data_IF_397328426349
#
_entry.id   IF_397328426349
#
_cell.length_a   1.000
_cell.length_b   1.000
_cell.length_c   1.000
_cell.angle_alpha   90.00
_cell.angle_beta   90.00
_cell.angle_gamma   90.00
#
_symmetry.space_group_name_H-M   'P 1'
#
loop_
_entity.id
_entity.type
_entity.pdbx_description
1 polymer ?
#
# COMPACT_ATOMS: atom_id res chain seq x y z
N UNK A 1 -14.82 -39.22 -13.81
CA UNK A 1 -15.63 -38.25 -13.65
C UNK A 1 -15.38 -37.33 -12.96
N UNK A 2 -14.30 -36.64 -13.30
CA UNK A 2 -13.90 -34.92 -12.66
C UNK A 2 -14.71 -34.26 -12.44
N UNK A 3 -15.57 -34.15 -11.27
CA UNK A 3 -16.58 -32.76 -10.60
C UNK A 3 -15.98 -31.23 -11.16
N UNK A 4 -16.16 -30.71 -12.03
CA UNK A 4 -15.55 -29.17 -11.88
C UNK A 4 -16.50 -28.29 -11.06
N UNK A 5 -15.99 -27.86 -10.26
CA UNK A 5 -16.12 -27.16 -8.57
C UNK A 5 -16.77 -25.79 -9.66
N UNK A 6 -18.17 -25.26 -8.87
CA UNK A 6 -18.59 -24.24 -9.64
C UNK A 6 -18.08 -22.68 -9.60
N UNK A 7 -17.59 -22.28 -10.41
CA UNK A 7 -17.31 -20.64 -10.68
C UNK A 7 -17.97 -19.94 -9.76
N UNK A 8 -17.76 -19.55 -8.42
CA UNK A 8 -18.61 -18.13 -7.73
C UNK A 8 -18.40 -16.69 -8.46
N UNK A 9 -19.88 -16.84 -8.97
CA UNK A 9 -19.84 -15.30 -9.85
C UNK A 9 -19.40 -14.27 -8.65
N UNK A 10 -18.55 -13.04 -8.98
CA UNK A 10 -18.16 -11.85 -8.13
C UNK A 10 -19.47 -11.46 -7.75
N UNK A 11 -19.51 -11.16 -6.44
CA UNK A 11 -20.36 -10.43 -6.28
C UNK A 11 -20.06 -8.38 -6.58
N UNK A 12 -21.08 -7.65 -7.15
CA UNK A 12 -20.99 -6.43 -7.82
C UNK A 12 -19.98 -5.46 -7.03
N UNK A 13 -18.78 -4.84 -7.62
CA UNK A 13 -17.93 -4.12 -6.60
C UNK A 13 -18.57 -3.23 -6.46
N UNK A 14 -18.34 -2.20 -5.07
CA UNK A 14 -19.52 -1.22 -4.98
C UNK A 14 -19.21 0.19 -6.04
N UNK A 15 -19.89 0.89 -6.33
CA UNK A 15 -19.27 2.03 -7.07
C UNK A 15 -18.11 2.89 -6.17
N UNK A 16 -17.39 3.16 -7.39
CA UNK A 16 -16.59 4.42 -6.93
C UNK A 16 -16.47 5.14 -5.91
N UNK A 17 -16.25 5.83 -5.41
CA UNK A 17 -16.53 6.72 -4.32
C UNK A 17 -15.85 8.32 -5.23
N UNK A 18 -16.39 9.23 -4.66
CA UNK A 18 -16.14 10.35 -4.85
C UNK A 18 -14.91 11.05 -4.94
N UNK A 19 -13.98 11.15 -6.14
CA UNK A 19 -12.58 10.97 -5.97
C UNK A 19 -11.43 10.43 -5.60
N UNK A 20 -12.32 9.31 -5.82
CA UNK A 20 -11.34 7.81 -5.62
C UNK A 20 -10.89 7.63 -7.38
N UNK A 21 -9.59 7.35 -7.30
CA UNK A 21 -9.54 6.52 -8.95
C UNK A 21 -9.38 5.34 -9.10
N UNK A 22 -9.40 4.21 -10.12
CA UNK A 22 -9.68 3.07 -10.46
C UNK A 22 -8.11 2.46 -10.40
N UNK A 23 -7.57 1.43 -10.68
CA UNK A 23 -6.18 0.72 -11.12
C UNK A 23 -6.53 -0.26 -11.87
N UNK A 24 -5.99 -0.14 -13.41
CA UNK A 24 -6.02 -1.18 -13.84
C UNK A 24 -4.56 -1.73 -13.87
N UNK A 25 -3.98 -3.36 -13.92
CA UNK A 25 -2.84 -3.64 -14.10
C UNK A 25 -2.81 -4.63 -15.17
N UNK A 26 -2.44 -4.84 -16.46
CA UNK A 26 -2.18 -5.28 -17.09
C UNK A 26 -1.17 -6.28 -17.59
N UNK A 27 -1.21 -7.34 -17.49
CA UNK A 27 0.44 -8.38 -17.51
C UNK A 27 1.81 -7.95 -17.24
N UNK A 28 1.49 -6.98 -16.04
CA UNK A 28 2.58 -6.24 -15.55
C UNK A 28 3.95 -7.42 -14.82
N UNK A 29 5.02 -7.09 -15.79
CA UNK A 29 5.98 -7.98 -15.31
C UNK A 29 7.84 -6.61 -15.95
N UNK A 30 8.34 -7.25 -14.57
CA UNK A 30 9.31 -6.29 -14.13
C UNK A 30 10.55 -7.54 -14.17
N UNK A 31 11.71 -6.99 -15.47
CA UNK A 31 12.79 -7.39 -14.66
C UNK A 31 14.12 -6.88 -14.51
N UNK A 32 14.68 -7.14 -13.66
CA UNK A 32 16.15 -6.24 -13.38
C UNK A 32 17.33 -6.89 -13.59
N UNK A 33 18.32 -6.08 -14.03
CA UNK A 33 19.54 -6.86 -15.15
C UNK A 33 19.44 -7.02 -16.58
N UNK A 34 20.58 -7.80 -17.04
CA UNK A 34 20.62 -7.76 -18.69
C UNK A 34 21.09 -9.50 -17.99
N UNK A 35 21.28 -10.10 -19.28
CA UNK A 35 21.90 -11.35 -19.34
C UNK A 35 21.77 -12.42 -18.09
N UNK A 36 22.53 -13.41 -17.81
CA UNK A 36 22.23 -14.35 -16.46
C UNK A 36 22.53 -14.06 -15.18
N UNK A 37 22.26 -12.26 -15.53
CA UNK A 37 22.64 -11.85 -13.64
C UNK A 37 20.93 -11.26 -13.65
N UNK A 38 20.18 -11.37 -14.66
CA UNK A 38 18.47 -11.01 -14.97
C UNK A 38 17.71 -11.70 -13.91
N UNK A 39 17.27 -10.72 -12.84
CA UNK A 39 16.10 -11.15 -12.06
C UNK A 39 14.58 -10.81 -11.93
N UNK A 40 13.97 -11.58 -12.53
CA UNK A 40 12.28 -11.38 -12.39
C UNK A 40 11.69 -11.69 -11.46
N UNK A 41 11.45 -10.07 -10.80
CA UNK A 41 10.63 -9.50 -10.33
C UNK A 41 9.39 -9.73 -9.91
N UNK A 42 8.66 -9.00 -11.27
CA UNK A 42 7.38 -9.21 -11.53
C UNK A 42 6.99 -10.51 -12.58
N UNK A 43 5.83 -11.25 -12.67
CA UNK A 43 5.64 -11.71 -13.91
C UNK A 43 4.29 -12.14 -14.37
N UNK A 44 3.42 -11.39 -15.33
CA UNK A 44 2.36 -11.47 -15.88
C UNK A 44 1.41 -10.92 -14.73
N UNK A 45 1.48 -9.64 -13.78
CA UNK A 45 0.78 -9.63 -12.60
C UNK A 45 -0.80 -8.80 -13.37
N UNK A 46 -1.60 -9.24 -13.43
CA UNK A 46 -2.84 -8.54 -13.73
C UNK A 46 -4.25 -8.29 -12.57
N UNK A 47 -4.54 -7.05 -12.71
CA UNK A 47 -5.39 -6.73 -11.40
C UNK A 47 -6.28 -5.69 -11.57
N UNK A 48 -7.51 -5.45 -10.86
CA UNK A 48 -8.08 -4.23 -11.44
C UNK A 48 -8.37 -3.73 -9.46
N UNK A 49 -7.96 -2.58 -9.74
CA UNK A 49 -8.49 -1.80 -7.84
C UNK A 49 -9.43 -0.92 -8.13
N UNK A 50 -11.34 -1.08 -7.95
CA UNK A 50 -11.88 -0.38 -8.14
C UNK A 50 -11.35 1.06 -7.08
N UNK A 51 -11.68 2.39 -7.34
CA UNK A 51 -12.02 3.27 -6.51
C UNK A 51 -12.15 3.57 -5.46
N UNK A 52 -11.63 3.53 -4.42
CA UNK A 52 -12.34 4.11 -3.06
C UNK A 52 -12.12 2.13 -2.36
N UNK A 53 -11.17 1.63 -2.82
CA UNK A 53 -11.08 0.18 -2.36
C UNK A 53 -9.94 0.38 -1.82
N UNK A 54 -9.32 -0.19 -0.15
CA UNK A 54 -8.37 -0.76 0.04
C UNK A 54 -7.88 -1.92 0.26
N UNK A 55 -6.83 -2.28 -0.43
CA UNK A 55 -6.26 -3.16 -1.21
C UNK A 55 -5.20 -3.45 -0.25
N UNK A 56 -4.49 -4.86 -0.11
CA UNK A 56 -3.40 -4.96 0.45
C UNK A 56 -2.56 -6.16 -0.20
N UNK A 57 -1.17 -6.00 -0.54
CA UNK A 57 -0.47 -6.56 -1.42
C UNK A 57 0.33 -7.32 -0.11
N UNK A 58 0.20 -8.66 0.32
CA UNK A 58 1.07 -9.65 0.94
C UNK A 58 1.74 -10.85 0.48
N UNK A 59 2.72 -10.95 0.97
CA UNK A 59 3.90 -12.15 0.97
C UNK A 59 5.28 -11.95 1.16
N UNK A 60 5.91 -13.29 1.40
CA UNK A 60 7.32 -13.11 1.87
C UNK A 60 8.25 -11.72 1.18
N UNK A 61 9.32 -11.37 2.19
CA UNK A 61 10.24 -10.31 1.54
C UNK A 61 10.97 -10.55 0.39
N UNK A 62 11.14 -9.84 -0.22
CA UNK A 62 11.62 -10.10 -2.05
C UNK A 62 10.75 -10.58 -3.10
N UNK A 63 9.36 -10.71 -2.62
CA UNK A 63 8.14 -11.04 -3.27
C UNK A 63 7.61 -10.28 -4.52
N UNK A 64 8.68 -9.08 -4.61
CA UNK A 64 7.87 -8.05 -5.59
C UNK A 64 6.89 -7.25 -5.13
N UNK A 65 6.45 -7.19 -3.84
CA UNK A 65 4.96 -6.18 -3.65
C UNK A 65 5.76 -4.81 -3.80
N UNK A 66 6.92 -4.24 -3.01
CA UNK A 66 7.43 -3.08 -3.36
C UNK A 66 7.61 -2.73 -4.98
N UNK A 67 8.42 -3.18 -5.87
CA UNK A 67 8.42 -3.62 -7.12
C UNK A 67 7.09 -3.05 -8.08
N UNK A 68 6.01 -3.79 -7.53
CA UNK A 68 4.91 -3.53 -8.08
C UNK A 68 3.84 -2.25 -7.88
N UNK A 69 3.95 -2.07 -6.39
CA UNK A 69 3.69 -0.37 -5.67
C UNK A 69 5.02 0.53 -6.46
N UNK A 70 6.49 0.53 -6.46
CA UNK A 70 6.65 1.67 -7.69
C UNK A 70 6.30 1.49 -8.72
N UNK A 71 5.95 0.07 -9.68
CA UNK A 71 5.56 0.17 -10.71
C UNK A 71 4.08 1.68 -10.54
N UNK A 72 3.31 0.78 -9.90
CA UNK A 72 1.99 1.67 -9.91
C UNK A 72 2.41 3.71 -9.73
N UNK A 73 3.11 3.43 -8.75
CA UNK A 73 3.47 5.26 -8.38
C UNK A 73 4.24 5.75 -9.46
N UNK A 74 4.36 5.06 -10.69
CA UNK A 74 5.65 5.79 -11.99
C UNK A 74 6.81 5.90 -11.37
N UNK A 75 7.48 5.31 -10.50
CA UNK A 75 9.04 5.47 -10.63
C UNK A 75 9.79 4.05 -11.21
N UNK A 76 9.26 3.29 -11.41
CA UNK A 76 10.26 2.26 -12.04
C UNK A 76 9.37 1.67 -12.84
N UNK A 77 9.57 1.75 -14.43
CA UNK A 77 8.88 1.08 -15.47
C UNK A 77 9.05 -0.47 -15.46
N UNK A 78 7.94 -0.50 -16.17
CA UNK A 78 7.35 -1.96 -16.83
C UNK A 78 8.70 -2.66 -17.68
N UNK A 79 8.73 -3.58 -17.45
CA UNK A 79 9.38 -4.44 -18.76
C UNK A 79 8.36 -5.23 -19.99
N UNK A 80 7.39 -5.28 -19.46
CA UNK A 80 6.11 -6.18 -20.05
C UNK A 80 4.90 -5.02 -19.43
N UNK A 81 3.44 -5.63 -20.27
CA UNK A 81 2.31 -5.15 -19.89
C UNK A 81 2.21 -3.54 -19.44
N UNK A 82 0.96 -3.21 -19.22
CA UNK A 82 0.98 -1.95 -18.42
C UNK A 82 0.18 -1.42 -16.96
N UNK A 83 0.21 -0.03 -16.77
CA UNK A 83 -0.36 0.01 -15.30
C UNK A 83 -1.87 1.81 -15.86
N UNK A 84 -2.75 1.68 -16.00
CA UNK A 84 -3.55 2.17 -16.08
C UNK A 84 -4.45 3.47 -15.01
N UNK A 85 -4.35 4.36 -14.36
CA UNK A 85 -5.27 5.23 -13.28
C UNK A 85 -5.84 5.84 -13.99
N UNK A 86 -7.44 5.37 -13.47
CA UNK A 86 -8.78 6.50 -13.56
C UNK A 86 -8.71 6.47 -15.68
N UNK A 87 -7.92 5.53 -16.20
CA UNK A 87 -8.08 5.17 -17.25
C UNK A 87 -7.04 5.73 -18.57
N UNK A 88 -5.87 6.37 -17.50
CA UNK A 88 -4.96 6.83 -17.66
C UNK A 88 -3.78 6.26 -18.25
N UNK A 89 -2.45 5.78 -18.78
CA UNK A 89 -1.42 5.23 -18.60
C UNK A 89 -0.37 5.81 -17.61
N UNK A 90 -0.07 4.96 -16.51
CA UNK A 90 1.11 5.20 -15.90
C UNK A 90 2.28 5.20 -16.43
N UNK A 91 2.99 6.51 -16.24
CA UNK A 91 4.07 6.54 -17.21
C UNK A 91 5.39 7.22 -16.48
N UNK A 92 4.95 8.01 -15.25
CA UNK A 92 6.45 8.77 -14.25
C UNK A 92 5.42 9.22 -13.01
N UNK A 93 5.89 9.67 -12.67
CA UNK A 93 5.43 9.75 -11.61
C UNK A 93 4.34 11.13 -11.13
N UNK A 94 3.12 11.28 -10.52
CA UNK A 94 2.04 12.53 -10.59
C UNK A 94 1.31 12.46 -9.65
N UNK A 95 0.67 13.62 -9.56
CA UNK A 95 -0.05 14.83 -8.13
C UNK A 95 -1.08 13.46 -8.01
N UNK A 96 -1.42 12.98 -9.22
CA UNK A 96 -2.57 11.77 -9.18
C UNK A 96 -2.37 11.09 -7.83
N UNK A 97 -1.26 10.28 -7.43
CA UNK A 97 -0.76 9.69 -6.44
C UNK A 97 -0.06 9.82 -5.37
N UNK A 98 0.04 9.21 -4.11
CA UNK A 98 0.77 9.84 -3.16
C UNK A 98 1.47 8.62 -2.66
N UNK A 99 2.88 9.15 -2.19
CA UNK A 99 3.82 7.76 -1.78
C UNK A 99 3.95 8.18 -0.34
N UNK A 100 3.90 7.04 0.94
CA UNK A 100 4.19 7.13 2.44
C UNK A 100 5.08 5.65 1.95
N UNK A 101 6.81 6.03 2.27
CA UNK A 101 7.56 5.22 2.08
C UNK A 101 8.00 4.62 3.59
N UNK A 102 8.97 3.58 3.48
CA UNK A 102 9.29 2.59 5.05
C UNK A 102 9.61 3.78 5.69
N UNK A 103 10.79 4.32 5.21
CA UNK A 103 11.65 5.25 5.92
C UNK A 103 10.89 6.49 6.27
N UNK A 104 9.76 7.00 5.76
CA UNK A 104 8.84 7.98 6.40
C UNK A 104 9.33 9.17 4.94
N UNK A 105 10.78 8.88 4.42
CA UNK A 105 10.95 10.09 3.61
C UNK A 105 10.75 11.59 4.03
N UNK A 106 10.87 11.68 4.66
CA UNK A 106 10.70 13.58 5.39
C UNK A 106 12.31 14.13 5.35
N UNK A 107 11.55 15.73 4.23
CA UNK A 107 13.00 16.19 4.68
C UNK A 107 13.41 16.55 6.06
N UNK A 108 14.64 16.25 6.67
CA UNK A 108 14.99 16.40 8.12
C UNK A 108 15.53 17.77 8.70
N UNK A 109 15.61 18.91 7.09
CA UNK A 109 15.90 20.26 7.43
C UNK A 109 14.65 20.74 7.47
N UNK A 110 13.67 20.54 7.72
CA UNK A 110 11.88 21.36 7.50
C UNK A 110 10.87 20.85 8.28
N UNK A 111 10.60 21.55 9.04
CA UNK A 111 9.90 21.16 10.25
C UNK A 111 8.50 20.39 9.59
N UNK A 112 7.52 20.30 10.80
CA UNK A 112 6.68 19.48 10.59
C UNK A 112 5.31 20.24 9.55
N UNK A 113 5.00 21.75 10.11
CA UNK A 113 4.30 22.28 9.06
C UNK A 113 5.19 22.25 7.54
N UNK A 114 6.11 22.43 7.40
CA UNK A 114 7.02 22.34 6.47
C UNK A 114 7.12 21.32 5.18
N UNK A 115 7.22 20.22 6.16
CA UNK A 115 7.19 18.78 5.38
C UNK A 115 5.63 18.55 4.62
N UNK A 116 4.83 18.95 5.64
CA UNK A 116 2.86 18.97 5.28
C UNK A 116 2.83 19.99 4.18
N UNK A 117 3.48 20.88 4.02
CA UNK A 117 3.04 22.61 3.01
C UNK A 117 3.79 21.93 2.28
N UNK A 118 4.94 20.98 2.15
CA UNK A 118 5.59 21.17 0.50
C UNK A 118 5.26 21.09 -0.81
N UNK A 119 4.23 20.04 -0.92
CA UNK A 119 3.69 19.84 -2.15
C UNK A 119 2.31 20.85 -1.88
N UNK A 120 1.80 21.63 -0.94
CA UNK A 120 0.84 22.39 -1.94
C UNK A 120 1.53 23.63 -2.17
N UNK A 121 3.10 24.13 -1.57
CA UNK A 121 3.98 25.28 -2.28
C UNK A 121 4.29 24.93 -3.49
N UNK A 122 5.06 23.66 -3.80
CA UNK A 122 4.51 23.58 -5.21
C UNK A 122 3.38 23.55 -6.27
N UNK A 123 2.39 23.24 -5.91
CA UNK A 123 1.12 23.24 -6.22
C UNK A 123 0.91 24.78 -6.76
N UNK A 124 1.75 25.73 -5.83
CA UNK A 124 1.24 27.23 -5.70
C UNK A 124 -0.30 27.32 -5.10
N UNK A 125 -0.08 26.48 -4.11
CA UNK A 125 -1.72 26.93 -3.44
C UNK A 125 -1.68 28.42 -2.78
N UNK A 126 -2.77 29.23 -2.80
CA UNK A 126 -2.39 30.10 -2.28
C UNK A 126 -1.96 30.06 -0.25
N UNK A 127 -1.55 30.81 0.08
CA UNK A 127 -0.41 30.70 1.87
C UNK A 127 -2.03 30.40 2.16
N UNK A 128 -2.77 31.20 2.52
CA UNK A 128 -3.92 31.35 3.41
C UNK A 128 -4.65 30.23 3.26
N UNK A 129 -5.17 29.36 2.18
CA UNK A 129 -5.48 28.41 1.42
C UNK A 129 -4.57 27.06 2.37
N UNK A 130 -3.42 27.00 2.24
CA UNK A 130 -2.18 25.90 2.67
C UNK A 130 -2.17 26.00 4.00
N UNK A 131 -2.32 27.26 4.92
CA UNK A 131 -2.29 27.18 5.97
C UNK A 131 -3.63 26.60 6.82
N UNK A 132 -5.32 26.72 6.48
CA UNK A 132 -5.88 26.05 6.86
C UNK A 132 -5.89 24.64 6.59
N UNK A 133 -5.50 24.10 5.38
CA UNK A 133 -5.47 23.36 4.96
C UNK A 133 -4.33 22.08 6.06
N UNK A 134 -2.50 22.92 6.19
CA UNK A 134 -1.88 21.95 6.92
C UNK A 134 -2.57 22.42 8.71
N UNK A 135 -3.42 23.10 9.05
CA UNK A 135 -3.96 23.32 10.34
C UNK A 135 -5.05 22.04 10.23
N UNK A 136 -5.97 22.04 9.26
CA UNK A 136 -6.65 21.08 9.66
C UNK A 136 -6.49 19.25 9.46
N UNK A 137 -5.21 19.24 8.71
CA UNK A 137 -4.80 17.88 8.80
C UNK A 137 -3.62 17.67 10.19
N UNK A 138 -3.23 18.73 10.59
CA UNK A 138 -2.17 18.40 11.51
C UNK A 138 -3.61 18.17 12.95
N UNK A 139 -4.48 19.10 13.01
CA UNK A 139 -4.85 19.13 13.85
C UNK A 139 -6.02 17.26 13.94
N UNK A 140 -6.41 16.59 12.82
CA UNK A 140 -6.59 15.49 12.49
C UNK A 140 -5.93 13.97 12.96
N UNK A 141 -4.43 14.62 13.08
CA UNK A 141 -3.67 13.91 13.14
C UNK A 141 -2.54 13.82 14.25
N UNK A 142 -3.39 14.75 15.11
CA UNK A 142 -2.38 14.76 16.32
C UNK A 142 -1.16 15.53 16.30
N UNK A 143 -1.11 16.03 15.58
CA UNK A 143 0.59 17.42 14.84
C UNK A 143 -0.02 18.45 15.75
N UNK A 144 -0.73 19.09 15.95
CA UNK A 144 -1.26 20.72 15.97
C UNK A 144 0.43 21.62 17.07
N UNK A 145 0.06 20.88 17.77
CA UNK A 145 1.59 20.98 19.06
C UNK A 145 2.90 20.65 18.86
N UNK A 146 3.11 20.25 17.55
CA UNK A 146 4.40 19.48 17.02
C UNK A 146 5.03 20.38 15.36
N UNK A 147 3.98 21.54 14.93
CA UNK A 147 4.19 22.30 14.33
C UNK A 147 5.61 22.82 13.97
N UNK A 148 6.05 23.29 14.70
CA UNK A 148 7.15 23.62 14.81
C UNK A 148 8.51 23.10 15.00
N UNK A 149 8.09 21.50 15.26
CA UNK A 149 9.24 20.82 15.28
C UNK A 149 9.99 20.05 14.50
N UNK A 150 11.31 19.77 14.28
CA UNK A 150 11.92 18.86 13.01
C UNK A 150 11.89 17.26 13.33
N UNK A 151 11.93 16.21 12.27
CA UNK A 151 12.09 15.38 12.02
C UNK A 151 12.57 14.82 13.26
N UNK A 152 13.60 15.45 13.58
CA UNK A 152 14.92 14.42 14.43
C UNK A 152 14.34 14.18 15.90
N UNK A 153 13.30 15.25 16.59
CA UNK A 153 12.86 15.68 17.68
C UNK A 153 11.15 15.07 17.79
N UNK A 154 11.34 13.97 16.89
CA UNK A 154 9.89 13.45 16.44
C UNK A 154 9.67 11.00 17.06
N UNK A 155 8.97 11.19 17.61
CA UNK A 155 9.11 9.65 18.06
C UNK A 155 8.74 9.09 16.22
N UNK A 156 8.93 8.00 16.03
CA UNK A 156 8.14 6.92 14.81
C UNK A 156 6.92 7.29 14.67
N UNK A 157 6.21 6.90 15.45
CA UNK A 157 4.63 6.86 15.39
C UNK A 157 4.32 8.39 14.52
N UNK A 158 5.15 10.12 15.68
CA UNK A 158 4.77 10.81 14.97
C UNK A 158 5.77 11.46 13.43
N UNK A 159 6.61 10.64 13.35
CA UNK A 159 7.03 10.24 11.74
C UNK A 159 6.22 10.28 10.81
N UNK A 160 5.61 9.59 11.00
CA UNK A 160 4.59 8.08 10.21
C UNK A 160 3.62 9.26 9.96
N UNK A 161 2.79 9.76 11.23
CA UNK A 161 1.98 10.54 11.10
C UNK A 161 1.90 11.97 10.16
N UNK A 162 3.51 12.31 9.96
CA UNK A 162 3.84 13.39 9.47
C UNK A 162 3.94 13.06 7.93
N UNK A 163 4.57 12.38 7.94
CA UNK A 163 4.33 11.37 6.59
C UNK A 163 3.33 11.01 6.05
N UNK A 164 2.28 10.66 6.47
CA UNK A 164 0.66 10.05 5.98
C UNK A 164 0.11 11.82 5.78
N UNK A 165 0.54 12.84 7.08
CA UNK A 165 0.11 14.18 6.41
C UNK A 165 0.45 15.16 5.03
N UNK A 166 1.44 14.91 4.96
CA UNK A 166 2.38 15.07 3.91
C UNK A 166 1.36 14.73 2.47
N UNK A 167 0.98 13.48 2.67
CA UNK A 167 0.08 12.88 1.17
C UNK A 167 -1.19 13.34 1.58
N UNK A 168 -2.00 13.58 2.47
CA UNK A 168 -3.33 14.00 2.67
C UNK A 168 -3.82 15.63 2.20
N UNK A 169 -2.75 16.16 2.81
CA UNK A 169 -2.49 17.68 2.12
C UNK A 169 -2.58 17.90 0.93
N UNK A 170 -2.27 17.20 -0.06
CA UNK A 170 -2.28 16.98 -1.58
C UNK A 170 -3.67 16.38 -2.51
N UNK A 171 -4.43 15.68 -1.06
CA UNK A 171 -5.37 15.21 -1.52
C UNK A 171 -5.70 14.36 -2.81
N UNK A 172 -4.55 13.55 -2.84
CA UNK A 172 -4.56 11.91 -4.07
C UNK A 172 -5.83 11.45 -4.31
N UNK A 173 -6.32 10.71 -5.23
CA UNK A 173 -6.87 10.13 -4.98
C UNK A 173 -6.60 8.83 -4.92
N UNK A 174 -5.60 8.83 -5.28
CA UNK A 174 -4.85 6.72 -4.84
C UNK A 174 -3.57 7.51 -3.85
N UNK A 175 -3.65 6.59 -2.91
CA UNK A 175 -3.07 6.48 -1.72
C UNK A 175 -1.94 4.94 -1.78
N UNK A 176 -0.35 5.35 -1.94
CA UNK A 176 0.86 3.88 -2.14
C UNK A 176 1.48 3.94 -0.50
N UNK A 177 1.32 2.67 -0.21
CA UNK A 177 1.88 2.79 0.96
C UNK A 177 2.85 1.30 1.28
N UNK A 178 4.39 1.53 1.65
CA UNK A 178 5.29 0.65 1.33
C UNK A 178 5.64 0.72 2.70
N UNK A 179 5.42 -0.82 3.63
CA UNK A 179 5.26 -1.10 4.80
C UNK A 179 5.24 0.42 6.01
N UNK A 180 4.04 0.72 5.89
CA UNK A 180 4.07 2.09 7.10
C UNK A 180 4.45 2.08 8.33
N UNK A 181 4.05 0.27 8.40
CA UNK A 181 3.77 0.47 10.06
C UNK A 181 4.94 -0.72 10.49
N UNK A 182 6.04 -0.83 9.84
CA UNK A 182 7.07 -1.85 9.63
C UNK A 182 8.01 -2.01 11.37
N UNK A 183 8.72 -0.78 11.26
CA UNK A 183 9.46 0.23 12.59
C UNK A 183 8.61 0.43 13.84
N UNK A 184 7.70 0.19 14.04
CA UNK A 184 6.54 0.52 15.05
C UNK A 184 6.56 -0.56 16.08
N UNK A 185 6.43 0.44 17.26
CA UNK A 185 6.20 -0.69 18.47
C UNK A 185 4.73 -1.66 18.15
N UNK A 186 3.76 -2.51 19.20
CA UNK A 186 2.58 -3.07 18.70
C UNK A 186 1.47 -1.63 18.89
N UNK A 187 1.57 -1.12 19.97
CA UNK A 187 0.90 -0.42 20.52
C UNK A 187 0.57 0.79 19.73
N UNK A 188 1.08 1.68 19.26
CA UNK A 188 1.60 2.70 18.58
C UNK A 188 1.21 2.38 16.85
N UNK A 189 1.48 1.50 16.72
CA UNK A 189 0.87 0.49 15.09
C UNK A 189 -0.43 0.22 15.05
N UNK A 190 -1.09 -0.25 16.37
CA UNK A 190 -2.37 -0.08 16.19
C UNK A 190 -3.12 0.83 16.21
N UNK A 191 -2.61 1.69 16.73
CA UNK A 191 -3.36 3.12 17.16
C UNK A 191 -3.30 4.26 15.37
N UNK A 192 -2.12 3.86 15.00
CA UNK A 192 -2.37 4.40 13.79
C UNK A 192 -3.01 3.58 12.52
N UNK A 193 -2.80 2.38 12.83
CA UNK A 193 -4.36 1.50 11.66
C UNK A 193 -5.23 1.70 12.03
N UNK A 194 -6.00 2.18 13.09
CA UNK A 194 -7.49 2.40 13.65
C UNK A 194 -7.49 4.21 12.92
N UNK A 195 -6.64 4.78 12.89
CA UNK A 195 -6.57 6.52 12.58
C UNK A 195 -6.43 6.43 11.27
N UNK A 196 -5.76 5.35 10.53
CA UNK A 196 -5.85 5.45 8.84
C UNK A 196 -6.62 4.92 8.35
N UNK A 197 -7.90 4.06 9.34
CA UNK A 197 -9.26 3.68 8.47
C UNK A 197 -10.13 4.28 8.87
N UNK A 198 -10.15 5.55 9.95
CA UNK A 198 -10.49 6.68 10.34
C UNK A 198 -10.85 7.45 9.23
N UNK A 199 -9.18 8.11 8.52
CA UNK A 199 -8.95 8.61 7.44
C UNK A 199 -9.76 7.87 5.64
N UNK A 200 -9.17 6.75 6.18
CA UNK A 200 -10.10 6.34 4.80
C UNK A 200 -11.40 6.20 4.36
N UNK A 201 -12.12 5.71 5.72
CA UNK A 201 -13.82 5.69 6.16
C UNK A 201 -14.47 7.28 5.57
N UNK A 202 -13.13 8.94 6.26
CA UNK A 202 -14.09 9.84 5.49
C UNK A 202 -13.68 10.05 4.14
N UNK A 203 -12.67 9.85 3.95
CA UNK A 203 -12.08 10.53 2.16
C UNK A 203 -12.14 9.28 1.20
N UNK A 204 -12.09 7.97 1.75
CA UNK A 204 -12.54 7.19 0.42
C UNK A 204 -11.64 7.10 -0.75
N UNK A 205 -10.18 7.13 -0.39
CA UNK A 205 -9.44 7.32 -1.21
C UNK A 205 -9.04 5.73 -1.60
N UNK A 206 -8.51 5.51 -2.75
CA UNK A 206 -7.71 3.96 -3.23
C UNK A 206 -6.68 4.22 -2.60
N UNK A 207 -6.20 2.84 -1.88
CA UNK A 207 -4.72 2.52 -0.74
C UNK A 207 -4.76 1.22 -1.25
N UNK A 208 -3.35 1.12 -1.61
CA UNK A 208 -2.32 -0.02 -2.01
C UNK A 208 -1.64 0.04 -1.23
N UNK A 209 -1.61 -1.08 -0.15
CA UNK A 209 -1.13 -0.73 1.04
C UNK A 209 -0.17 -2.31 1.09
N UNK A 210 1.32 -2.53 0.45
CA UNK A 210 1.79 -3.21 1.18
C UNK A 210 2.60 -3.44 2.56
N UNK A 211 2.51 -4.84 3.20
CA UNK A 211 2.65 -5.26 4.41
C UNK A 211 3.14 -6.66 4.23
N UNK A 212 4.17 -7.45 5.35
CA UNK A 212 4.49 -9.08 5.31
C UNK A 212 3.73 -9.57 6.59
N UNK A 213 2.53 -8.22 7.27
CA UNK A 213 1.85 -8.64 8.16
C UNK A 213 0.83 -8.96 8.23
N UNK A 214 -0.04 -10.48 8.12
CA UNK A 214 -1.22 -11.07 7.69
C UNK A 214 -2.11 -10.54 9.06
N UNK A 215 -1.72 -10.35 9.75
CA UNK A 215 -2.73 -9.84 10.65
C UNK A 215 -3.08 -7.85 10.64
N UNK A 216 -2.25 -7.23 9.97
CA UNK A 216 -2.52 -5.93 9.37
C UNK A 216 -3.33 -5.72 8.15
N UNK A 217 -3.23 -6.99 7.48
CA UNK A 217 -3.78 -6.97 5.95
C UNK A 217 -5.25 -7.63 6.32
N UNK A 218 -5.47 -8.55 6.74
CA UNK A 218 -6.70 -8.94 7.38
C UNK A 218 -7.80 -7.47 8.20
N UNK A 219 -6.79 -7.05 9.10
CA UNK A 219 -7.33 -5.71 9.76
C UNK A 219 -7.75 -4.63 8.92
N UNK A 220 -7.23 -4.53 7.89
CA UNK A 220 -7.10 -2.70 7.61
C UNK A 220 -7.78 -3.21 6.01
N UNK A 221 -7.52 -4.53 5.61
CA UNK A 221 -8.28 -4.06 4.18
C UNK A 221 -9.65 -5.00 3.67
N UNK A 222 -10.13 -4.08 2.65
CA UNK A 222 -10.98 -5.03 1.60
C UNK A 222 -10.66 -6.05 1.10
N UNK A 223 -9.61 -6.14 0.56
CA UNK A 223 -9.05 -6.79 -0.58
C UNK A 223 -7.73 -7.32 -0.37
N UNK A 224 -7.43 -8.41 -0.10
CA UNK A 224 -6.06 -9.20 -0.19
C UNK A 224 -5.53 -9.63 -1.42
N UNK A 225 -4.22 -9.46 -2.08
CA UNK A 225 -3.49 -10.10 -3.44
C UNK A 225 -2.46 -10.49 -2.25
N UNK A 226 -2.17 -11.84 -2.54
CA UNK A 226 -1.15 -12.86 -2.08
C UNK A 226 -0.55 -13.25 -3.27
N UNK A 227 1.39 -12.33 -3.11
CA UNK A 227 2.49 -12.67 -4.38
C UNK A 227 2.78 -14.01 -4.18
N UNK A 228 3.57 -14.83 -5.23
CA UNK A 228 4.46 -15.32 -5.27
C UNK A 228 5.98 -15.44 -4.64
N UNK A 229 6.44 -15.82 -4.16
CA UNK A 229 8.21 -15.65 -4.10
C UNK A 229 8.81 -15.59 -5.83
N UNK A 230 9.29 -15.49 -5.89
CA UNK A 230 10.31 -14.89 -7.54
C UNK A 230 10.04 -16.08 -8.09
N UNK A 231 9.49 -15.76 -9.28
CA UNK A 231 9.10 -14.56 -9.81
C UNK A 231 7.79 -13.97 -9.24
N UNK A 232 7.33 -12.83 -8.59
CA UNK A 232 6.23 -11.61 -7.88
C UNK A 232 5.07 -12.39 -9.11
N UNK A 233 4.45 -13.20 -9.18
CA UNK A 233 2.50 -13.71 -9.45
C UNK A 233 1.20 -13.50 -8.60
N UNK A 234 0.89 -13.38 -9.23
CA UNK A 234 -1.15 -13.36 -8.00
C UNK A 234 -1.21 -15.10 -8.04
N UNK A 235 -0.64 -15.19 -6.72
CA UNK A 235 -1.13 -16.71 -5.96
C UNK A 235 -2.59 -16.61 -5.31
N UNK A 236 -3.14 -15.64 -4.79
CA UNK A 236 -4.46 -15.45 -4.70
C UNK A 236 -4.67 -13.93 -4.71
N UNK A 237 -6.16 -14.06 -4.59
CA UNK A 237 -6.90 -12.77 -4.65
C UNK A 237 -7.97 -12.88 -3.76
N UNK A 238 -8.57 -12.43 -2.95
CA UNK A 238 -9.54 -12.65 -1.72
C UNK A 238 -10.03 -11.14 -1.44
N UNK A 239 -11.39 -11.10 -1.37
CA UNK A 239 -12.09 -10.29 -0.55
C UNK A 239 -12.04 -10.51 1.21
N UNK A 240 -11.85 -9.74 1.75
CA UNK A 240 -11.88 -9.74 3.12
C UNK A 240 -13.51 -9.21 3.72
N UNK A 241 -13.92 -10.59 4.15
CA UNK A 241 -15.65 -10.74 4.30
C UNK A 241 -15.79 -10.48 5.96
N UNK A 242 -15.07 -9.53 6.77
CA UNK A 242 -15.04 -8.69 7.85
C UNK A 242 -15.91 -7.52 8.03
N UNK A 243 -16.47 -7.48 8.66
CA UNK A 243 -17.22 -5.85 8.47
C UNK A 243 -15.79 -5.40 10.03
N UNK A 244 -16.22 -3.57 9.63
CA UNK A 244 -15.53 -3.34 10.65
C UNK A 244 -16.05 -2.82 11.29
N UNK A 245 -15.65 -2.38 12.80
CA UNK A 245 -14.36 -2.51 13.13
C UNK A 245 -14.32 -4.19 13.31
N UNK A 246 -12.89 -4.55 13.10
CA UNK A 246 -12.77 -6.27 13.44
C UNK A 246 -12.11 -6.19 14.44
N UNK A 247 -12.92 -7.51 14.96
CA UNK A 247 -12.39 -8.25 16.28
C UNK A 247 -11.34 -9.14 16.15
N UNK A 248 -9.61 -8.51 16.34
CA UNK A 248 -8.49 -9.87 15.36
C UNK A 248 -8.87 -10.94 17.14
N UNK A 249 -9.30 -10.99 17.71
CA UNK A 249 -9.91 -12.05 18.61
C UNK A 249 -10.85 -12.94 18.03
N UNK A 250 -12.48 -13.14 17.07
CA UNK A 250 -12.90 -13.36 16.77
C UNK A 250 -12.65 -14.70 16.11
N UNK A 251 -13.26 -15.74 16.04
CA UNK A 251 -13.28 -17.12 15.73
C UNK A 251 -12.89 -16.59 13.46
N UNK A 252 -13.81 -15.91 13.18
CA UNK A 252 -13.62 -15.84 12.16
C UNK A 252 -12.37 -14.95 11.37
N UNK A 253 -11.87 -14.04 12.12
CA UNK A 253 -10.45 -13.19 12.17
C UNK A 253 -9.60 -14.56 11.81
N UNK A 254 -9.39 -15.44 12.84
CA UNK A 254 -8.62 -16.36 12.84
C UNK A 254 -8.44 -17.23 12.10
N UNK A 255 -9.99 -17.91 11.59
CA UNK A 255 -10.28 -18.63 10.43
C UNK A 255 -9.46 -18.08 9.26
N UNK A 256 -9.18 -16.94 8.78
CA UNK A 256 -8.80 -16.11 7.47
C UNK A 256 -7.18 -16.07 7.75
N UNK A 257 -7.03 -15.80 9.44
CA UNK A 257 -5.40 -15.65 9.84
C UNK A 257 -4.64 -17.08 8.97
N UNK A 258 -5.13 -18.19 9.35
CA UNK A 258 -5.17 -19.08 9.28
C UNK A 258 -4.45 -19.86 8.10
N UNK A 259 -6.08 -19.48 7.11
CA UNK A 259 -5.87 -19.53 5.63
C UNK A 259 -4.89 -18.92 5.10
N UNK A 260 -4.62 -17.48 5.33
CA UNK A 260 -3.95 -16.72 4.88
C UNK A 260 -1.89 -16.98 5.18
N UNK A 261 -2.30 -17.58 6.21
CA UNK A 261 -0.49 -18.13 7.21
C UNK A 261 0.13 -19.57 6.19
N UNK A 262 -1.43 -20.41 5.72
CA UNK A 262 -0.80 -21.29 4.65
C UNK A 262 -0.02 -21.06 3.39
N UNK A 263 -0.77 -19.96 2.94
CA UNK A 263 -0.68 -19.46 1.51
C UNK A 263 0.76 -18.85 1.78
N UNK A 264 1.05 -17.97 2.65
CA UNK A 264 2.64 -16.66 2.77
C UNK A 264 3.76 -18.27 3.12
N UNK A 265 3.20 -19.34 4.35
CA UNK A 265 4.44 -20.19 4.74
C UNK A 265 4.76 -20.99 3.42
N UNK A 266 3.50 -21.08 1.99
CA UNK A 266 4.33 -22.12 1.11
C UNK A 266 5.44 -21.25 0.34
N UNK A 267 5.53 -19.72 0.41
CA UNK A 267 6.22 -19.32 -0.36
C UNK A 267 7.38 -18.66 0.58
N UNK A 268 7.39 -18.76 2.02
CA UNK A 268 8.38 -18.58 2.42
C UNK A 268 9.21 -19.82 2.65
N UNK A 269 8.73 -21.22 2.59
CA UNK A 269 9.66 -22.01 2.17
C UNK A 269 10.23 -21.78 0.87
N UNK A 270 9.82 -21.59 -0.10
CA UNK A 270 10.67 -21.88 -1.32
C UNK A 270 11.84 -20.62 -1.53
N UNK A 271 11.54 -19.35 -0.72
CA UNK A 271 12.39 -18.20 -0.23
C UNK A 271 13.43 -19.09 0.06
N UNK A 272 13.26 -20.17 1.25
CA UNK A 272 14.38 -20.44 2.09
C UNK A 272 15.13 -21.43 1.33
N UNK A 273 14.57 -22.28 0.57
CA UNK A 273 15.13 -23.07 -0.26
C UNK A 273 16.14 -22.86 -1.56
N UNK A 274 15.47 -21.45 -1.88
CA UNK A 274 15.73 -21.04 -3.08
C UNK A 274 17.10 -20.25 -2.81
N UNK A 275 17.45 -19.77 -1.03
CA UNK A 275 18.37 -19.27 -0.87
C UNK A 275 19.96 -20.47 -0.21
N UNK A 276 19.47 -21.70 0.31
CA UNK A 276 20.16 -22.67 0.28
C UNK A 276 20.75 -22.91 -0.99
N UNK A 277 20.28 -23.14 -1.58
CA UNK A 277 20.83 -23.72 -3.06
C UNK A 277 21.31 -23.13 -3.44
N UNK A 278 21.64 -21.56 -3.78
CA UNK A 278 21.91 -20.35 -4.23
C UNK A 278 20.95 -20.55 -5.74
N UNK A 279 20.48 -21.35 -6.34
CA UNK A 279 19.38 -21.00 -7.00
C UNK A 279 18.58 -19.99 -7.35
N UNK A 280 18.62 -19.11 -8.56
CA UNK A 280 17.61 -18.68 -8.83
C UNK A 280 16.53 -19.34 -9.28
N UNK A 281 15.34 -19.58 -8.51
CA UNK A 281 14.14 -20.36 -9.15
C UNK A 281 13.48 -19.70 -10.24
N UNK A 282 13.87 -20.21 -11.35
CA UNK A 282 13.59 -20.33 -12.90
C UNK A 282 11.85 -20.34 -12.47
#
# INVERSE_FOLDING_TARGET
MTATAPHRRSEPVPAAAPGAADIAIEGASKVFGTGDGAVVALQDVTASIPGGQFVCLLGPSGCGKSTLLNAIAGFSPLTAGSIRMAGRPVVDPGPDRGMVFQEYALFPWMTVEQNIRFGLDIKGVARAEADAIVARIAGKLGLSDFLGRFPKDLSGGMRQRVAIARILALDPPVMLMDEPFGALDALTRRTLQDELLRIWAEYRKTIVFVTHSIEEAIYLADRIVVLTYRPGRMKRDLMVPLARPRDTASAEFNALKRELAGLVMEEQQRFTQAELTGSSVD
#
